data_IF_538998186334
#
_entry.id   IF_538998186334
#
_cell.length_a   1.000
_cell.length_b   1.000
_cell.length_c   1.000
_cell.angle_alpha   90.00
_cell.angle_beta   90.00
_cell.angle_gamma   90.00
#
_symmetry.space_group_name_H-M   'P 1'
#
loop_
_entity.id
_entity.type
_entity.pdbx_description
1 polymer ?
#
# COMPACT_ATOMS: atom_id res chain seq x y z
N UNK A 1 21.01 -38.54 -64.07
CA UNK A 1 20.72 -38.88 -63.03
C UNK A 1 21.47 -38.68 -61.61
N UNK A 2 21.47 -38.16 -60.43
CA UNK A 2 22.18 -37.97 -59.52
C UNK A 2 23.06 -36.77 -59.59
N UNK A 3 23.42 -35.84 -58.93
CA UNK A 3 24.87 -35.02 -58.39
C UNK A 3 24.67 -35.21 -57.52
N UNK A 4 26.20 -35.61 -56.92
CA UNK A 4 25.99 -35.19 -55.48
C UNK A 4 27.30 -34.04 -55.85
N UNK A 5 27.18 -33.59 -55.06
CA UNK A 5 28.03 -32.12 -54.93
C UNK A 5 27.95 -31.68 -53.19
N UNK A 6 29.51 -32.25 -52.64
CA UNK A 6 29.43 -31.88 -51.44
C UNK A 6 30.06 -30.33 -51.12
N UNK A 7 29.20 -29.82 -50.20
CA UNK A 7 29.65 -28.58 -49.89
C UNK A 7 30.67 -28.22 -48.66
N UNK A 8 31.64 -27.59 -48.43
CA UNK A 8 32.33 -27.13 -47.77
C UNK A 8 31.77 -26.17 -46.78
N UNK A 9 32.10 -26.22 -45.58
CA UNK A 9 30.95 -25.18 -44.43
C UNK A 9 32.28 -23.78 -44.44
N UNK A 10 31.91 -22.74 -44.57
CA UNK A 10 32.02 -21.50 -44.46
C UNK A 10 31.16 -20.97 -43.08
N UNK A 11 32.28 -20.63 -42.49
CA UNK A 11 32.18 -20.12 -41.34
C UNK A 11 32.34 -18.73 -41.47
N UNK A 12 30.72 -17.60 -41.73
CA UNK A 12 30.49 -16.83 -41.05
C UNK A 12 30.60 -16.12 -40.34
N UNK A 13 31.66 -15.22 -39.58
CA UNK A 13 31.59 -14.50 -38.22
C UNK A 13 30.61 -13.14 -38.25
N UNK A 14 29.37 -13.72 -37.30
CA UNK A 14 28.80 -12.37 -36.77
C UNK A 14 29.41 -11.64 -36.43
N UNK A 15 29.18 -9.85 -36.07
CA UNK A 15 30.06 -8.85 -35.55
C UNK A 15 29.79 -9.27 -34.00
N UNK A 16 30.72 -8.69 -33.26
CA UNK A 16 30.94 -8.48 -31.70
C UNK A 16 29.92 -7.50 -31.23
N UNK A 17 28.83 -8.24 -30.42
CA UNK A 17 28.27 -6.64 -29.69
C UNK A 17 28.87 -6.78 -28.63
N UNK A 18 29.61 -5.36 -28.72
CA UNK A 18 29.69 -4.55 -27.40
C UNK A 18 29.02 -4.78 -26.50
N UNK A 19 30.06 -5.07 -25.15
CA UNK A 19 28.93 -5.09 -24.19
C UNK A 19 29.24 -3.80 -23.51
N UNK A 20 27.29 -3.82 -23.64
CA UNK A 20 27.00 -2.44 -22.71
C UNK A 20 27.48 -2.22 -21.37
N UNK A 21 28.12 -1.35 -21.20
CA UNK A 21 29.43 -0.83 -20.18
C UNK A 21 27.75 -0.47 -19.24
N UNK A 22 27.69 -0.71 -17.78
CA UNK A 22 26.89 -0.22 -16.69
C UNK A 22 27.11 1.39 -17.05
N UNK A 23 26.29 1.80 -16.83
CA UNK A 23 26.28 3.54 -16.35
C UNK A 23 26.84 3.25 -14.68
N UNK A 24 27.37 4.37 -15.09
CA UNK A 24 28.57 4.63 -13.98
C UNK A 24 27.31 5.22 -12.62
N UNK A 25 28.00 4.53 -11.66
CA UNK A 25 27.41 4.63 -10.07
C UNK A 25 27.83 5.74 -9.77
N UNK A 26 26.95 6.84 -10.00
CA UNK A 26 26.67 8.22 -9.25
C UNK A 26 26.40 7.91 -7.98
N UNK A 27 26.86 8.39 -6.81
CA UNK A 27 26.57 8.77 -5.73
C UNK A 27 25.24 9.82 -5.66
N UNK A 28 24.16 9.38 -5.89
CA UNK A 28 22.67 10.34 -6.26
C UNK A 28 22.58 10.78 -4.66
N UNK A 29 23.50 12.03 -4.57
CA UNK A 29 22.71 13.41 -3.56
C UNK A 29 21.29 13.84 -4.18
N UNK A 30 19.94 13.55 -2.94
CA UNK A 30 19.08 13.99 -3.44
C UNK A 30 19.05 14.97 -3.82
N UNK A 31 18.30 15.62 -4.69
CA UNK A 31 18.14 16.99 -4.73
C UNK A 31 17.18 17.53 -3.73
N UNK A 32 17.94 18.72 -2.86
CA UNK A 32 16.83 19.46 -1.78
C UNK A 32 16.24 20.58 -2.15
N UNK A 33 14.70 19.94 -2.46
CA UNK A 33 14.04 20.96 -2.81
C UNK A 33 12.24 21.10 -2.16
N UNK A 34 12.09 22.44 -1.19
CA UNK A 34 11.21 22.17 -0.45
C UNK A 34 9.70 22.27 -1.47
N UNK A 35 9.23 21.05 -1.95
CA UNK A 35 7.81 21.29 -2.13
C UNK A 35 6.66 21.64 -0.92
N UNK A 36 6.98 21.08 -0.11
CA UNK A 36 5.92 22.14 1.11
C UNK A 36 7.26 22.78 1.97
N UNK A 37 6.80 24.35 2.71
CA UNK A 37 6.95 24.85 3.00
C UNK A 37 7.48 24.49 4.56
N UNK A 38 8.19 23.51 5.05
CA UNK A 38 7.97 22.68 6.48
C UNK A 38 9.45 23.05 6.87
N UNK A 39 8.74 23.39 8.24
CA UNK A 39 10.14 22.78 8.93
C UNK A 39 10.09 22.06 10.26
N UNK A 40 10.76 20.85 10.40
CA UNK A 40 10.71 19.49 11.46
C UNK A 40 11.69 20.14 12.45
N UNK A 41 11.60 19.89 13.60
CA UNK A 41 12.50 20.38 14.60
C UNK A 41 12.72 18.90 15.07
N UNK A 42 12.40 17.84 14.71
CA UNK A 42 13.30 16.42 14.34
C UNK A 42 13.24 15.85 13.09
N UNK A 43 14.61 15.35 12.68
CA UNK A 43 14.60 15.04 11.21
C UNK A 43 13.96 14.08 10.81
N UNK A 44 13.08 13.98 10.08
CA UNK A 44 12.10 12.83 9.44
C UNK A 44 13.26 11.68 8.92
N UNK A 45 13.23 10.40 9.51
CA UNK A 45 14.29 9.35 8.80
C UNK A 45 14.07 9.12 7.50
N UNK A 46 14.75 8.75 7.02
CA UNK A 46 14.63 8.37 5.19
C UNK A 46 13.69 7.55 5.10
N UNK A 47 12.73 7.26 4.28
CA UNK A 47 11.89 6.37 3.85
C UNK A 47 12.74 5.44 2.83
N UNK A 48 12.87 4.05 3.24
CA UNK A 48 14.01 3.10 2.78
C UNK A 48 12.87 2.85 1.52
N UNK A 49 13.56 3.52 0.32
CA UNK A 49 12.91 3.17 -0.95
C UNK A 49 13.05 1.53 -1.26
N UNK A 50 12.45 0.64 -1.48
CA UNK A 50 12.85 -0.88 -1.87
C UNK A 50 12.79 -0.91 -3.71
N UNK A 51 13.75 -0.79 -4.02
CA UNK A 51 13.30 -1.43 -5.96
C UNK A 51 13.87 -2.65 -4.97
N UNK A 52 13.09 -3.23 -5.57
CA UNK A 52 13.09 -4.92 -6.17
C UNK A 52 13.96 -4.89 -6.73
N UNK A 53 15.12 -5.08 -6.87
CA UNK A 53 16.37 -5.33 -7.87
C UNK A 53 14.96 -6.45 -9.15
N UNK A 54 15.30 -6.21 -9.96
CA UNK A 54 14.81 -7.46 -11.08
C UNK A 54 16.03 -8.28 -10.71
N UNK A 55 15.09 -9.69 -10.07
CA UNK A 55 16.43 -10.67 -9.28
C UNK A 55 17.37 -10.79 -10.48
N UNK A 56 18.50 -11.16 -10.67
CA UNK A 56 19.25 -11.99 -11.64
C UNK A 56 18.12 -12.45 -12.44
N UNK A 57 18.35 -13.02 -13.33
CA UNK A 57 18.16 -14.19 -14.38
C UNK A 57 18.52 -15.92 -13.68
N UNK A 58 18.66 -16.19 -12.12
CA UNK A 58 19.50 -17.10 -11.92
C UNK A 58 17.49 -17.73 -11.85
N UNK A 59 17.68 -18.99 -12.27
CA UNK A 59 16.50 -19.92 -12.13
C UNK A 59 16.73 -20.25 -10.28
N UNK A 60 15.72 -20.06 -9.34
CA UNK A 60 15.48 -20.20 -8.20
C UNK A 60 14.62 -21.70 -8.41
N UNK A 61 14.72 -22.38 -7.69
CA UNK A 61 13.66 -23.69 -6.91
C UNK A 61 12.72 -22.87 -5.96
N UNK A 62 11.55 -23.83 -6.34
CA UNK A 62 10.52 -23.76 -5.51
C UNK A 62 11.12 -23.96 -4.17
N UNK A 63 10.39 -23.78 -3.13
CA UNK A 63 10.53 -24.48 -1.75
C UNK A 63 9.49 -25.73 -1.72
N UNK A 64 10.94 -26.78 -1.20
CA UNK A 64 10.12 -28.45 -1.20
C UNK A 64 8.82 -28.25 -0.18
N UNK A 65 8.40 -29.61 -0.65
CA UNK A 65 7.10 -30.09 0.70
C UNK A 65 5.72 -29.21 0.27
N UNK A 66 5.51 -28.22 -0.56
CA UNK A 66 4.34 -27.34 0.03
C UNK A 66 2.91 -27.96 -0.35
N UNK A 67 2.39 -27.69 0.90
CA UNK A 67 1.12 -28.33 1.05
C UNK A 67 0.04 -27.15 0.61
N UNK A 68 -0.99 -27.93 -0.33
CA UNK A 68 -2.10 -26.94 -0.95
C UNK A 68 -3.37 -26.71 -0.53
N UNK A 69 -4.25 -26.50 0.48
CA UNK A 69 -5.17 -26.53 0.58
C UNK A 69 -6.70 -25.37 0.42
N UNK A 70 -7.63 -25.65 0.05
CA UNK A 70 -8.49 -24.78 -0.53
C UNK A 70 -9.18 -23.56 0.84
N UNK A 71 -9.54 -22.81 0.57
CA UNK A 71 -9.72 -21.66 1.55
C UNK A 71 -11.35 -20.77 1.25
N UNK A 72 -11.19 -20.69 -0.27
CA UNK A 72 -12.64 -20.25 -1.32
C UNK A 72 -12.37 -20.46 -2.46
N UNK A 73 -13.37 -21.79 -2.89
CA UNK A 73 -12.98 -22.14 -4.15
C UNK A 73 -14.64 -21.93 -5.18
N UNK A 74 -14.60 -21.18 -5.63
CA UNK A 74 -15.94 -20.77 -6.54
C UNK A 74 -15.90 -21.23 -8.06
N UNK A 75 -15.02 -22.18 -8.49
CA UNK A 75 -14.90 -22.70 -9.85
C UNK A 75 -13.50 -23.42 -9.91
N UNK A 76 -13.49 -23.86 -11.37
CA UNK A 76 -12.23 -24.60 -11.71
C UNK A 76 -10.97 -23.20 -11.65
N UNK A 77 -10.25 -23.89 -11.69
CA UNK A 77 -9.08 -22.82 -11.28
C UNK A 77 -8.51 -22.01 -12.96
N UNK A 78 -8.57 -22.75 -13.84
CA UNK A 78 -8.57 -22.02 -15.01
C UNK A 78 -10.01 -20.99 -15.48
N UNK A 79 -10.71 -21.01 -14.67
CA UNK A 79 -11.98 -20.04 -15.05
C UNK A 79 -11.74 -18.81 -13.91
N UNK A 80 -10.99 -19.25 -13.08
CA UNK A 80 -11.44 -17.73 -11.89
C UNK A 80 -9.84 -17.50 -11.72
N UNK A 81 -9.64 -16.32 -11.04
CA UNK A 81 -8.24 -15.96 -10.43
C UNK A 81 -7.74 -16.35 -9.37
N UNK A 82 -6.78 -17.18 -9.38
CA UNK A 82 -6.55 -17.92 -8.06
C UNK A 82 -5.30 -17.15 -7.12
N UNK A 83 -6.02 -16.84 -6.12
CA UNK A 83 -4.92 -16.11 -4.94
C UNK A 83 -4.63 -17.03 -3.84
N UNK A 84 -2.93 -17.43 -4.18
CA UNK A 84 -2.29 -18.25 -3.23
C UNK A 84 -1.18 -17.87 -1.73
N UNK A 85 -2.44 -17.93 -0.95
CA UNK A 85 -1.43 -17.45 0.69
C UNK A 85 -0.61 -17.88 0.87
N UNK A 86 0.47 -17.90 0.53
CA UNK A 86 1.68 -18.32 1.09
C UNK A 86 2.67 -18.58 2.53
N UNK A 87 2.76 -19.83 3.64
CA UNK A 87 3.08 -19.47 4.76
C UNK A 87 4.74 -18.61 4.47
N UNK A 88 4.86 -17.65 5.33
CA UNK A 88 6.28 -17.50 6.04
C UNK A 88 6.70 -17.07 7.57
N UNK A 89 7.24 -18.05 8.18
CA UNK A 89 7.59 -17.92 9.70
C UNK A 89 6.50 -18.48 10.63
N UNK A 90 6.17 -19.18 9.53
CA UNK A 90 5.21 -20.65 10.44
C UNK A 90 5.88 -22.07 10.38
N UNK A 91 6.16 -22.36 11.97
CA UNK A 91 6.55 -23.69 12.30
C UNK A 91 6.07 -24.54 11.70
N UNK A 92 6.21 -25.85 11.52
CA UNK A 92 5.52 -27.38 11.31
C UNK A 92 4.89 -27.29 12.53
N UNK A 93 4.78 -26.85 13.40
CA UNK A 93 3.94 -27.20 14.64
C UNK A 93 2.72 -25.81 14.80
N UNK A 94 2.98 -25.05 13.81
CA UNK A 94 1.79 -23.67 13.65
C UNK A 94 1.16 -23.67 12.30
N UNK A 95 1.19 -25.35 11.82
CA UNK A 95 0.68 -25.39 10.59
C UNK A 95 -1.11 -25.17 10.79
N UNK A 96 -1.79 -25.36 11.99
CA UNK A 96 -3.26 -25.12 12.22
C UNK A 96 -3.10 -23.34 12.53
N UNK A 97 -2.08 -22.86 12.86
CA UNK A 97 -2.56 -21.34 13.07
C UNK A 97 -2.15 -20.47 11.48
N UNK A 98 -1.42 -21.04 10.88
CA UNK A 98 -1.14 -20.66 9.17
C UNK A 98 -2.68 -21.11 8.66
N UNK A 99 -3.34 -22.02 8.68
CA UNK A 99 -4.30 -22.06 8.13
C UNK A 99 -5.81 -21.42 8.58
N UNK A 100 -5.59 -21.44 9.93
CA UNK A 100 -6.19 -20.30 10.87
C UNK A 100 -6.55 -18.92 10.11
N UNK A 101 -5.37 -18.11 10.20
CA UNK A 101 -4.89 -16.87 9.63
C UNK A 101 -5.21 -17.30 8.03
N UNK A 102 -5.22 -17.69 7.30
CA UNK A 102 -4.81 -18.04 5.84
C UNK A 102 -6.51 -17.72 5.28
N UNK A 103 -7.44 -18.77 6.54
CA UNK A 103 -8.90 -18.70 6.10
C UNK A 103 -9.43 -17.77 6.19
N UNK A 104 -9.57 -16.60 7.50
CA UNK A 104 -9.73 -15.39 8.15
C UNK A 104 -9.61 -14.41 6.86
N UNK A 105 -8.56 -14.49 6.51
CA UNK A 105 -8.08 -13.97 5.17
C UNK A 105 -8.82 -13.99 3.89
N UNK A 106 -8.76 -15.13 3.73
CA UNK A 106 -9.67 -15.74 2.80
C UNK A 106 -11.22 -15.18 2.71
N UNK A 107 -11.65 -15.25 4.06
CA UNK A 107 -13.33 -14.68 4.42
C UNK A 107 -13.25 -13.14 3.80
N UNK A 108 -12.36 -12.17 4.20
CA UNK A 108 -11.87 -11.23 3.95
C UNK A 108 -12.11 -11.08 2.44
N UNK A 109 -11.65 -11.70 1.83
CA UNK A 109 -11.49 -11.39 0.32
C UNK A 109 -13.23 -12.21 -0.27
N UNK A 110 -13.92 -12.90 0.27
CA UNK A 110 -14.80 -13.20 -0.51
C UNK A 110 -16.48 -13.51 -0.33
N UNK A 111 -16.59 -12.70 1.48
CA UNK A 111 -17.40 -12.44 1.98
C UNK A 111 -18.50 -11.42 1.47
N UNK A 112 -19.65 -11.71 1.68
CA UNK A 112 -20.86 -10.60 1.06
C UNK A 112 -20.37 -9.11 1.52
N UNK A 113 -19.70 -8.90 2.68
CA UNK A 113 -19.44 -7.39 3.10
C UNK A 113 -17.87 -7.06 2.87
N UNK A 114 -17.31 -7.73 1.93
CA UNK A 114 -16.15 -7.40 1.53
C UNK A 114 -15.66 -6.31 0.52
N UNK A 115 -14.76 -5.40 0.99
CA UNK A 115 -14.51 -4.60 -0.35
C UNK A 115 -14.82 -4.94 -1.88
N UNK A 116 -14.00 -6.77 -2.05
CA UNK A 116 -13.80 -7.29 -3.12
C UNK A 116 -15.25 -8.12 -3.44
N UNK A 117 -15.94 -8.41 -2.67
CA UNK A 117 -17.45 -8.85 -3.12
C UNK A 117 -18.44 -8.59 -3.65
N UNK A 118 -18.22 -8.23 -4.93
CA UNK A 118 -18.25 -7.71 -6.19
C UNK A 118 -17.95 -8.50 -7.35
N UNK A 119 -16.58 -9.40 -6.83
CA UNK A 119 -15.70 -10.05 -7.70
C UNK A 119 -15.43 -11.23 -7.38
N UNK A 120 -16.00 -11.45 -5.90
CA UNK A 120 -15.68 -13.13 -5.20
C UNK A 120 -16.20 -14.18 -6.26
N UNK A 121 -17.09 -14.23 -7.54
CA UNK A 121 -17.26 -14.74 -8.39
C UNK A 121 -16.26 -15.44 -9.49
N UNK A 122 -15.51 -14.16 -9.51
CA UNK A 122 -14.23 -14.10 -10.27
C UNK A 122 -13.21 -14.68 -9.84
N UNK A 123 -12.92 -15.22 -8.34
CA UNK A 123 -11.64 -15.71 -7.43
C UNK A 123 -11.81 -16.95 -6.74
N UNK A 124 -10.45 -17.74 -6.95
CA UNK A 124 -10.64 -18.88 -5.74
C UNK A 124 -9.59 -18.07 -5.05
N UNK A 125 -9.58 -18.78 -3.72
CA UNK A 125 -8.50 -18.50 -2.65
C UNK A 125 -7.83 -19.78 -2.55
N UNK A 126 -6.39 -20.21 -2.14
CA UNK A 126 -5.95 -21.11 -1.88
C UNK A 126 -4.80 -20.69 -0.63
N UNK A 127 -4.35 -21.72 -0.02
CA UNK A 127 -3.70 -21.95 1.67
C UNK A 127 -2.29 -22.48 0.92
N UNK A 128 -1.37 -22.18 0.90
CA UNK A 128 -0.14 -23.21 0.43
C UNK A 128 0.89 -22.83 1.60
N UNK A 129 1.00 -23.81 2.49
CA UNK A 129 1.70 -23.89 3.68
C UNK A 129 2.84 -24.92 3.07
N UNK A 130 4.20 -24.26 3.65
CA UNK A 130 5.77 -24.60 3.41
C UNK A 130 6.31 -24.29 5.13
N UNK A 131 6.74 -24.71 5.58
CA UNK A 131 7.15 -24.88 7.13
C UNK A 131 8.35 -24.26 7.14
N UNK A 132 8.64 -23.00 7.68
CA UNK A 132 9.66 -22.24 8.68
C UNK A 132 10.86 -22.98 9.88
N UNK A 133 12.06 -23.12 9.77
CA UNK A 133 12.78 -23.36 10.94
C UNK A 133 12.24 -22.56 12.29
N UNK A 134 12.06 -21.28 12.15
CA UNK A 134 11.69 -20.36 13.23
C UNK A 134 10.47 -19.85 13.05
N UNK A 135 9.29 -19.35 14.53
CA UNK A 135 8.54 -18.94 14.47
C UNK A 135 8.74 -17.34 13.86
N UNK A 136 7.83 -16.54 12.67
CA UNK A 136 8.23 -15.13 12.80
C UNK A 136 8.74 -14.61 12.10
N UNK A 137 8.75 -13.29 11.83
CA UNK A 137 9.44 -12.42 10.69
C UNK A 137 10.74 -11.74 10.95
N UNK A 138 11.73 -11.88 9.91
CA UNK A 138 12.94 -10.99 10.49
C UNK A 138 12.83 -10.05 11.19
N UNK A 139 13.97 -9.61 11.52
CA UNK A 139 14.12 -7.42 11.70
C UNK A 139 15.74 -7.74 11.36
N UNK A 140 15.70 -6.61 10.25
CA UNK A 140 16.70 -5.78 9.68
C UNK A 140 17.43 -6.97 8.45
N UNK A 141 17.50 -8.71 8.79
CA UNK A 141 17.34 -9.67 7.78
C UNK A 141 16.57 -10.78 8.36
N UNK A 142 15.85 -11.33 7.12
CA UNK A 142 15.40 -12.40 7.13
C UNK A 142 15.92 -13.82 8.23
N UNK A 143 14.78 -14.31 8.75
CA UNK A 143 15.25 -15.25 9.65
C UNK A 143 15.80 -16.90 8.55
N UNK A 144 16.78 -17.60 9.11
CA UNK A 144 17.31 -18.48 8.52
C UNK A 144 16.15 -19.63 8.88
N UNK A 145 16.11 -20.15 7.38
CA UNK A 145 14.98 -21.38 7.42
C UNK A 145 13.61 -20.86 6.74
N UNK A 146 13.56 -19.04 6.68
CA UNK A 146 12.23 -19.05 6.05
C UNK A 146 12.25 -19.30 4.47
N UNK A 147 10.98 -19.64 4.40
CA UNK A 147 10.54 -19.82 2.48
C UNK A 147 11.37 -18.77 1.97
N UNK A 148 10.35 -17.68 2.08
CA UNK A 148 10.43 -16.90 1.36
C UNK A 148 11.24 -15.38 2.26
N UNK A 149 11.66 -15.74 3.36
CA UNK A 149 12.02 -14.61 4.32
C UNK A 149 12.01 -13.21 4.38
N UNK A 150 10.35 -13.24 4.86
CA UNK A 150 9.89 -11.91 5.12
C UNK A 150 11.09 -11.03 6.59
N UNK A 151 10.45 -9.81 6.47
CA UNK A 151 11.13 -9.16 7.41
C UNK A 151 11.11 -7.86 7.53
N UNK A 152 11.23 -6.77 8.07
CA UNK A 152 11.07 -5.39 8.51
C UNK A 152 12.60 -4.56 8.42
N UNK A 153 12.90 -4.22 8.05
CA UNK A 153 13.80 -3.11 8.26
C UNK A 153 13.65 -2.22 9.47
N UNK A 154 14.00 -2.34 10.30
CA UNK A 154 13.97 -1.70 11.78
C UNK A 154 12.78 -2.33 13.03
N UNK A 155 12.45 -1.30 13.61
CA UNK A 155 11.26 -2.11 14.34
C UNK A 155 9.99 -1.48 13.94
N UNK A 156 10.10 -0.86 13.48
CA UNK A 156 8.83 0.43 13.15
C UNK A 156 7.38 -0.63 11.99
N UNK A 157 7.35 -0.06 12.29
CA UNK A 157 5.63 -1.05 11.78
C UNK A 157 4.97 -0.02 10.15
N UNK A 158 6.06 -0.41 9.65
CA UNK A 158 5.61 -0.35 8.31
C UNK A 158 5.52 -1.53 7.37
N UNK A 159 6.49 -1.24 6.28
CA UNK A 159 6.88 -2.35 5.30
C UNK A 159 7.28 -3.56 5.99
N UNK A 160 7.14 -4.89 5.14
CA UNK A 160 7.54 -6.16 5.07
C UNK A 160 8.24 -6.07 3.77
N UNK A 161 9.53 -7.00 3.99
CA UNK A 161 9.95 -6.85 2.76
C UNK A 161 10.54 -8.44 2.34
N UNK A 162 10.28 -8.79 1.02
CA UNK A 162 10.79 -10.48 0.79
C UNK A 162 12.34 -9.78 0.49
N UNK A 163 12.84 -10.90 0.96
CA UNK A 163 14.63 -11.72 0.63
C UNK A 163 14.61 -12.38 -0.57
N UNK A 164 13.31 -13.67 -0.82
CA UNK A 164 13.75 -14.84 -1.16
C UNK A 164 12.70 -14.65 -2.52
N UNK A 165 12.72 -13.37 -3.23
CA UNK A 165 11.51 -13.19 -4.28
C UNK A 165 11.57 -14.14 -5.64
N UNK A 166 12.62 -14.90 -5.69
CA UNK A 166 12.96 -15.98 -7.10
C UNK A 166 12.51 -17.18 -6.42
N UNK A 167 12.60 -17.10 -5.00
CA UNK A 167 11.43 -18.54 -4.46
C UNK A 167 10.06 -18.64 -4.63
N UNK A 168 9.35 -16.89 -3.95
CA UNK A 168 8.38 -17.20 -4.24
C UNK A 168 7.55 -16.85 -5.77
N UNK A 169 8.28 -16.42 -6.45
CA UNK A 169 8.03 -16.60 -8.38
C UNK A 169 8.00 -18.01 -8.47
N UNK A 170 8.96 -18.60 -8.18
CA UNK A 170 8.77 -20.48 -8.20
C UNK A 170 7.84 -20.86 -7.77
N UNK A 171 7.57 -20.97 -6.71
CA UNK A 171 6.44 -21.37 -6.04
C UNK A 171 5.10 -21.19 -6.89
N UNK A 172 4.58 -19.66 -6.84
CA UNK A 172 3.72 -19.77 -7.60
C UNK A 172 3.41 -20.53 -9.15
N UNK A 173 4.45 -20.38 -10.09
CA UNK A 173 4.75 -20.66 -11.30
C UNK A 173 4.45 -22.40 -11.30
N UNK A 174 4.80 -23.31 -10.26
CA UNK A 174 4.69 -24.52 -10.06
C UNK A 174 3.01 -25.18 -9.84
N UNK A 175 1.81 -23.49 -9.39
CA UNK A 175 1.02 -24.28 -9.26
C UNK A 175 0.23 -23.88 -9.60
N UNK A 176 -1.14 -24.77 -10.44
CA UNK A 176 -2.39 -23.87 -11.05
C UNK A 176 -3.12 -23.25 -9.92
N UNK A 177 -2.99 -23.35 -9.06
CA UNK A 177 -3.50 -22.64 -7.81
C UNK A 177 -3.34 -21.32 -7.43
N UNK A 178 -2.54 -20.76 -8.29
CA UNK A 178 -1.31 -19.32 -8.37
C UNK A 178 -1.47 -18.90 -9.66
N UNK A 179 -2.52 -18.13 -9.75
CA UNK A 179 -1.79 -16.44 -10.51
C UNK A 179 -1.66 -15.06 -9.84
N UNK A 180 -1.67 -15.37 -8.60
CA UNK A 180 -1.17 -14.01 -7.71
C UNK A 180 -0.80 -14.43 -6.50
N UNK A 181 0.62 -15.11 -6.33
CA UNK A 181 0.84 -14.78 -5.12
C UNK A 181 0.75 -13.71 -3.89
N UNK A 182 0.35 -14.00 -2.91
CA UNK A 182 0.08 -13.76 -1.53
C UNK A 182 1.42 -14.29 -0.66
N UNK A 183 2.04 -13.24 0.54
CA UNK A 183 2.92 -13.76 1.02
C UNK A 183 2.49 -13.43 2.30
N UNK A 184 2.00 -14.31 3.39
CA UNK A 184 2.20 -14.09 4.87
C UNK A 184 3.00 -14.68 5.78
N UNK A 185 3.15 -13.27 6.50
CA UNK A 185 4.01 -13.01 7.28
C UNK A 185 3.40 -13.94 8.77
N UNK A 186 4.05 -14.38 10.11
CA UNK A 186 4.10 -14.58 10.97
C UNK A 186 3.96 -13.91 12.10
N UNK A 187 3.26 -12.47 11.71
CA UNK A 187 3.55 -11.29 12.52
C UNK A 187 2.37 -10.98 12.87
N UNK A 188 1.95 -10.59 14.18
CA UNK A 188 0.90 -10.00 14.68
C UNK A 188 0.64 -8.49 14.62
N UNK A 189 1.80 -7.87 13.66
CA UNK A 189 1.79 -6.56 13.37
C UNK A 189 1.64 -6.12 12.42
N UNK A 190 1.13 -4.55 11.95
CA UNK A 190 0.82 -4.24 10.79
C UNK A 190 2.14 -3.87 9.66
N UNK A 191 1.76 -4.33 8.92
CA UNK A 191 3.01 -4.31 7.61
C UNK A 191 2.15 -5.49 6.41
N UNK A 192 2.66 -4.73 5.44
CA UNK A 192 2.35 -5.62 3.73
C UNK A 192 3.43 -4.57 2.97
N UNK A 193 3.39 -5.00 1.29
CA UNK A 193 3.55 -4.00 0.57
C UNK A 193 2.98 -4.53 -0.92
N UNK A 194 2.31 -3.81 -1.70
CA UNK A 194 1.88 -4.62 -2.79
C UNK A 194 2.54 -4.69 -4.17
N UNK A 195 1.78 -5.18 -5.06
CA UNK A 195 2.64 -5.21 -7.02
C UNK A 195 2.72 -6.70 -7.21
N UNK A 196 3.93 -6.62 -7.27
CA UNK A 196 4.37 -8.35 -8.25
C UNK A 196 3.83 -9.26 -6.56
N UNK A 197 4.46 -9.30 -5.53
CA UNK A 197 3.52 -9.90 -4.21
C UNK A 197 3.19 -8.99 -3.92
N UNK A 198 1.47 -9.57 -3.05
CA UNK A 198 0.76 -9.21 -2.03
C UNK A 198 1.59 -9.75 -1.03
N UNK A 199 2.07 -8.70 -0.20
CA UNK A 199 2.97 -9.20 1.61
C UNK A 199 1.92 -8.75 2.17
N UNK A 200 1.82 -9.49 3.17
CA UNK A 200 0.72 -8.75 4.66
C UNK A 200 1.22 -9.70 5.69
N UNK A 201 0.91 -9.20 6.95
CA UNK A 201 1.16 -10.07 8.26
C UNK A 201 -0.31 -10.92 8.74
N UNK A 202 0.08 -11.58 9.67
CA UNK A 202 -1.36 -12.55 10.33
C UNK A 202 -1.96 -11.31 11.38
N UNK A 203 -2.10 -9.65 11.71
CA UNK A 203 -2.43 -8.73 12.21
C UNK A 203 -3.83 -9.56 12.45
N UNK A 204 -4.62 -9.57 13.22
CA UNK A 204 -6.13 -9.35 13.45
C UNK A 204 -6.62 -8.19 12.86
N UNK A 205 -6.11 -6.98 13.43
CA UNK A 205 -6.42 -5.46 13.37
C UNK A 205 -6.65 -4.97 11.74
N UNK A 206 -4.81 -4.66 11.75
CA UNK A 206 -4.57 -4.37 9.78
C UNK A 206 -4.40 -5.93 8.80
N UNK A 207 -4.08 -6.64 9.23
CA UNK A 207 -4.03 -7.63 8.47
C UNK A 207 -5.07 -7.39 7.13
N UNK A 208 -6.35 -7.19 7.47
CA UNK A 208 -7.06 -7.37 6.27
C UNK A 208 -7.40 -6.20 5.75
N UNK A 209 -7.18 -5.18 6.45
CA UNK A 209 -6.96 -3.62 6.09
C UNK A 209 -5.84 -3.67 5.28
N UNK A 210 -4.91 -4.51 5.12
CA UNK A 210 -3.96 -4.07 4.22
C UNK A 210 -3.98 -5.37 3.02
N UNK A 211 -4.26 -6.09 3.03
CA UNK A 211 -4.59 -7.75 2.32
C UNK A 211 -5.25 -6.82 1.38
N UNK A 212 -6.95 -5.92 1.40
CA UNK A 212 -7.45 -5.48 0.26
C UNK A 212 -6.91 -4.05 -0.21
N UNK A 213 -6.02 -3.59 0.42
CA UNK A 213 -5.02 -2.01 -0.22
C UNK A 213 -3.91 -2.60 -1.29
N UNK A 214 -3.67 -4.17 -0.58
CA UNK A 214 -2.24 -4.46 -1.51
C UNK A 214 -2.54 -5.27 -2.84
N UNK A 215 -3.50 -5.90 -2.40
CA UNK A 215 -4.61 -6.31 -3.90
C UNK A 215 -5.14 -5.69 -4.71
N UNK A 216 -5.65 -4.68 -4.48
CA UNK A 216 -5.57 -3.42 -5.26
C UNK A 216 -4.62 -2.89 -6.08
N UNK A 217 -2.96 -2.98 -5.26
CA UNK A 217 -2.51 -2.79 -6.22
C UNK A 217 -2.15 -3.81 -7.12
N UNK A 218 -1.94 -4.77 -6.76
CA UNK A 218 -1.76 -6.24 -7.26
C UNK A 218 -2.40 -6.66 -8.48
N UNK A 219 -4.25 -6.71 -8.11
CA UNK A 219 -5.03 -6.65 -9.13
C UNK A 219 -5.46 -6.08 -9.94
N UNK A 220 -5.25 -4.35 -9.72
CA UNK A 220 -5.82 -3.69 -10.57
C UNK A 220 -4.88 -2.94 -10.61
N UNK A 221 -4.66 -2.17 -12.01
CA UNK A 221 -3.46 -0.96 -12.82
C UNK A 221 -3.83 0.01 -11.71
N UNK A 222 -3.79 0.07 -11.03
CA UNK A 222 -4.03 1.28 -10.46
C UNK A 222 -3.03 1.62 -9.45
N UNK A 223 -2.43 3.47 -9.34
CA UNK A 223 -1.75 4.14 -8.65
C UNK A 223 -2.48 4.20 -7.18
N UNK A 224 -1.14 4.85 -6.07
CA UNK A 224 -1.40 5.63 -5.25
C UNK A 224 -2.99 6.67 -4.92
N UNK A 225 -3.29 7.15 -4.20
CA UNK A 225 -4.63 7.95 -3.74
C UNK A 225 -4.70 8.71 -2.80
N UNK A 226 -3.65 8.50 -2.07
CA UNK A 226 -2.92 9.41 -1.12
C UNK A 226 -1.64 9.64 -1.25
N UNK A 227 -1.86 11.02 -0.66
CA UNK A 227 -0.47 11.87 -0.52
C UNK A 227 0.79 11.08 -0.58
N UNK A 228 1.78 11.67 -1.35
CA UNK A 228 3.52 11.17 -1.24
C UNK A 228 3.44 9.67 -1.70
N UNK A 229 2.47 9.43 -2.14
CA UNK A 229 2.89 7.68 -3.28
C UNK A 229 3.95 8.17 -4.16
N UNK A 230 4.20 7.30 -4.52
CA UNK A 230 5.14 6.82 -5.65
C UNK A 230 4.97 6.92 -7.17
N UNK A 231 3.47 6.26 -7.05
CA UNK A 231 2.75 6.07 -8.38
C UNK A 231 1.44 6.43 -8.31
N UNK A 232 1.53 7.72 -9.28
CA UNK A 232 -0.05 8.16 -9.84
C UNK A 232 -0.48 7.63 -11.23
N UNK A 233 -0.77 6.55 -11.97
CA UNK A 233 -1.16 5.97 -12.94
C UNK A 233 -2.38 5.15 -12.89
N UNK A 234 -2.64 4.62 -13.59
CA UNK A 234 -3.50 3.64 -14.19
C UNK A 234 -5.44 4.02 -13.93
N UNK A 235 -5.90 3.83 -13.58
CA UNK A 235 -7.63 3.82 -13.61
C UNK A 235 -8.30 4.47 -13.07
N UNK A 236 -7.36 5.27 -11.82
CA UNK A 236 -7.84 5.90 -10.49
C UNK A 236 -6.92 7.31 -10.47
N UNK A 237 -6.01 7.58 -11.48
CA UNK A 237 -5.45 8.52 -11.89
C UNK A 237 -4.68 8.97 -12.79
N UNK A 238 -5.26 10.91 -13.22
CA UNK A 238 -4.80 11.04 -14.77
C UNK A 238 -4.38 12.81 -14.35
N UNK A 239 -3.81 13.06 -15.19
CA UNK A 239 -2.96 14.10 -15.44
C UNK A 239 -4.11 15.29 -15.46
N UNK A 240 -3.63 17.02 -14.93
CA UNK A 240 -3.89 18.24 -14.62
C UNK A 240 -5.09 18.26 -15.82
N UNK A 241 -4.13 18.33 -16.73
CA UNK A 241 -4.38 18.58 -18.15
C UNK A 241 -5.87 17.83 -18.71
N UNK A 242 -5.84 16.80 -18.46
CA UNK A 242 -6.50 15.58 -18.61
C UNK A 242 -8.05 16.03 -17.83
N UNK A 243 -8.45 17.29 -17.06
CA UNK A 243 -9.70 17.49 -16.26
C UNK A 243 -11.25 17.51 -17.04
N UNK A 244 -10.92 17.53 -18.52
CA UNK A 244 -12.50 17.32 -19.44
C UNK A 244 -12.20 16.07 -20.23
N UNK A 245 -11.74 14.89 -19.85
CA UNK A 245 -11.22 13.93 -20.91
C UNK A 245 -10.91 12.87 -20.13
N UNK A 246 -10.90 12.80 -18.43
CA UNK A 246 -10.52 11.59 -17.76
C UNK A 246 -10.77 10.83 -17.85
N UNK A 247 -10.11 9.48 -17.68
CA UNK A 247 -9.98 7.99 -17.74
C UNK A 247 -11.40 8.13 -17.16
N UNK A 248 -11.98 7.96 -16.17
CA UNK A 248 -13.17 7.65 -15.44
C UNK A 248 -14.82 8.60 -15.93
N UNK A 249 -14.08 9.42 -16.95
CA UNK A 249 -15.64 10.10 -17.22
C UNK A 249 -16.68 9.70 -17.09
N UNK A 250 -17.01 8.34 -17.38
CA UNK A 250 -18.20 7.86 -17.38
C UNK A 250 -19.22 7.34 -15.65
N UNK A 251 -18.39 8.38 -15.08
CA UNK A 251 -18.55 7.60 -13.43
C UNK A 251 -18.82 9.15 -12.79
N UNK A 252 -18.73 9.87 -13.40
CA UNK A 252 -18.43 11.20 -13.14
C UNK A 252 -19.94 11.48 -12.50
N UNK A 253 -20.25 12.17 -10.96
CA UNK A 253 -21.41 12.72 -10.23
C UNK A 253 -21.78 13.90 -11.14
N UNK A 254 -20.67 14.93 -11.77
CA UNK A 254 -21.35 15.70 -12.62
C UNK A 254 -20.64 16.05 -13.81
N UNK A 255 -21.51 15.41 -14.57
CA UNK A 255 -20.30 15.37 -15.90
C UNK A 255 -20.37 17.01 -16.91
N UNK A 256 -21.25 17.61 -16.65
CA UNK A 256 -21.84 18.96 -16.95
C UNK A 256 -20.50 19.81 -16.63
N UNK A 257 -20.40 19.62 -14.98
CA UNK A 257 -19.40 20.89 -14.38
C UNK A 257 -18.62 20.47 -13.86
N UNK A 258 -17.29 19.34 -14.61
CA UNK A 258 -16.44 18.94 -14.30
C UNK A 258 -15.04 20.09 -14.10
N UNK A 259 -14.68 20.36 -13.31
CA UNK A 259 -13.61 21.05 -12.67
C UNK A 259 -12.86 20.33 -11.33
N UNK A 260 -11.54 20.85 -11.21
CA UNK A 260 -10.68 20.02 -10.03
C UNK A 260 -10.99 20.67 -8.84
N UNK A 261 -11.50 20.06 -7.55
CA UNK A 261 -11.70 20.16 -6.42
C UNK A 261 -10.57 20.96 -6.03
N UNK A 262 -10.91 22.73 -5.21
CA UNK A 262 -10.10 23.08 -4.29
C UNK A 262 -9.70 22.57 -3.04
N UNK A 263 -8.34 21.78 -2.89
CA UNK A 263 -7.86 21.36 -1.52
C UNK A 263 -6.29 21.43 -1.77
N UNK A 264 -5.59 21.82 -0.80
CA UNK A 264 -4.66 22.06 -0.43
C UNK A 264 -3.68 20.96 0.29
N UNK A 265 -2.67 20.88 0.32
CA UNK A 265 -1.97 19.67 1.84
C UNK A 265 -1.24 20.26 2.43
N UNK A 266 -0.95 21.25 2.83
CA UNK A 266 0.58 22.11 3.17
C UNK A 266 1.19 21.83 3.92
N UNK A 267 0.84 20.67 4.82
CA UNK A 267 1.79 19.38 5.85
C UNK A 267 1.36 18.18 5.11
N UNK A 268 2.66 17.63 4.91
CA UNK A 268 2.56 15.88 4.71
C UNK A 268 4.24 15.71 4.75
N UNK A 269 3.86 14.53 6.14
CA UNK A 269 5.04 13.93 6.87
C UNK A 269 5.36 12.23 7.08
N UNK A 270 5.99 11.20 6.64
CA UNK A 270 6.57 10.27 7.97
C UNK A 270 7.63 10.57 8.66
N UNK A 271 7.22 10.94 9.63
CA UNK A 271 8.51 11.16 11.10
C UNK A 271 8.82 10.09 11.04
N UNK A 272 8.01 8.90 11.24
CA UNK A 272 8.45 7.63 11.96
C UNK A 272 9.15 7.92 13.09
N UNK A 273 8.44 9.26 13.96
CA UNK A 273 9.20 9.57 15.03
C UNK A 273 8.64 8.51 16.68
N UNK A 274 9.63 8.51 17.10
CA UNK A 274 9.54 7.75 18.67
C UNK A 274 9.07 9.19 19.51
N UNK A 275 7.77 8.97 19.92
CA UNK A 275 7.70 9.55 20.97
C UNK A 275 8.24 9.58 22.72
N UNK A 276 8.14 8.05 22.82
CA UNK A 276 9.51 8.75 23.70
C UNK A 276 10.82 8.96 24.04
N UNK A 277 11.54 8.94 22.63
CA UNK A 277 12.56 10.26 22.96
C UNK A 277 12.58 11.15 23.31
N UNK A 278 11.24 11.58 22.41
CA UNK A 278 11.36 13.28 22.60
C UNK A 278 9.79 13.72 21.84
N UNK A 279 9.29 14.68 22.10
CA UNK A 279 7.75 15.15 21.57
C UNK A 279 8.04 15.54 19.97
N UNK A 280 7.10 15.40 18.97
CA UNK A 280 7.78 15.88 17.46
C UNK A 280 7.04 17.24 17.52
N UNK A 281 7.54 17.75 17.01
CA UNK A 281 7.31 19.31 16.40
C UNK A 281 7.38 19.67 14.52
N UNK A 282 6.44 20.01 14.51
CA UNK A 282 6.51 20.35 12.65
C UNK A 282 5.55 21.88 12.53
N UNK A 283 6.50 22.60 12.00
CA UNK A 283 6.09 23.88 11.45
C UNK A 283 5.56 23.96 9.79
N UNK A 284 4.68 24.58 9.37
CA UNK A 284 4.35 24.52 7.97
C UNK A 284 3.50 26.43 8.05
N UNK A 285 3.45 26.51 6.72
CA UNK A 285 2.49 27.90 6.29
C UNK A 285 1.23 27.04 5.86
N UNK A 286 -0.03 27.55 6.73
CA UNK A 286 -1.56 27.46 6.22
C UNK A 286 -1.88 28.33 4.85
N UNK A 287 -2.29 27.86 3.72
CA UNK A 287 -3.18 27.98 2.72
C UNK A 287 -3.71 29.10 2.61
N UNK A 288 -4.61 29.51 3.53
CA UNK A 288 -5.25 30.75 3.55
C UNK A 288 -4.73 31.85 3.39
N UNK A 289 -5.32 32.97 2.63
CA UNK A 289 -4.28 34.09 2.30
C UNK A 289 -5.55 34.99 1.46
N UNK A 290 -5.10 36.53 1.07
CA UNK A 290 -5.98 37.63 1.29
C UNK A 290 -7.30 37.25 -0.33
N UNK A 291 -6.37 36.37 -1.27
CA UNK A 291 -7.08 35.99 -2.52
C UNK A 291 -7.78 34.45 -2.34
N UNK A 292 -7.57 33.76 -1.89
CA UNK A 292 -7.94 32.15 -1.51
C UNK A 292 -8.66 32.01 -0.17
N UNK A 293 -9.56 31.42 0.38
CA UNK A 293 -10.06 30.89 1.34
C UNK A 293 -10.54 29.50 1.49
N UNK A 294 -9.74 28.70 2.29
CA UNK A 294 -10.11 27.14 2.82
C UNK A 294 -10.72 27.42 4.25
N UNK A 295 -12.05 27.04 4.56
CA UNK A 295 -12.88 27.05 5.53
C UNK A 295 -12.99 25.80 6.25
N UNK A 296 -12.63 24.85 5.66
CA UNK A 296 -12.64 23.71 6.53
C UNK A 296 -11.13 23.14 5.88
N UNK A 297 -10.39 21.86 7.58
CA UNK A 297 -9.60 21.30 6.94
C UNK A 297 -9.82 19.69 7.28
N UNK A 298 -8.51 18.97 7.04
CA UNK A 298 -8.66 17.49 7.98
C UNK A 298 -7.33 17.12 8.40
N UNK A 299 -6.84 16.73 9.65
CA UNK A 299 -6.04 16.20 10.28
C UNK A 299 -5.79 14.68 10.16
N UNK A 300 -4.91 14.39 9.71
CA UNK A 300 -4.68 12.82 9.69
C UNK A 300 -3.28 12.62 10.45
N UNK A 301 -3.17 11.70 10.87
CA UNK A 301 -2.01 10.82 11.57
C UNK A 301 -2.12 9.72 11.84
N UNK A 302 -0.93 8.50 11.60
CA UNK A 302 -0.90 7.30 12.24
C UNK A 302 -0.17 7.61 13.29
N UNK A 303 -0.61 5.96 14.08
CA UNK A 303 0.11 5.93 15.35
C UNK A 303 0.76 4.31 15.84
N UNK A 304 1.38 4.22 16.18
CA UNK A 304 1.64 3.01 16.98
C UNK A 304 1.99 2.67 18.22
N UNK A 305 1.48 1.72 19.23
CA UNK A 305 1.81 1.49 20.42
C UNK A 305 1.33 2.90 21.38
N UNK A 306 -0.11 3.14 20.72
CA UNK A 306 -0.87 4.22 21.42
C UNK A 306 -2.02 4.05 21.73
N UNK A 307 -2.33 3.04 22.77
CA UNK A 307 -3.92 2.27 22.45
C UNK A 307 -5.00 3.29 23.14
N UNK A 308 -5.02 4.59 23.70
CA UNK A 308 -5.59 5.25 24.31
C UNK A 308 -5.34 7.10 24.04
N UNK A 309 -6.59 7.49 24.13
CA UNK A 309 -6.59 9.33 23.72
C UNK A 309 -5.82 9.77 25.09
N UNK A 310 -5.83 9.40 26.51
CA UNK A 310 -4.93 9.62 26.86
C UNK A 310 -3.49 9.69 27.09
N UNK A 311 -3.18 8.98 26.55
CA UNK A 311 -1.68 8.74 26.12
C UNK A 311 -0.91 9.73 25.38
N UNK A 312 -1.73 10.32 24.78
CA UNK A 312 -1.43 11.83 23.34
C UNK A 312 -1.78 12.62 23.40
N UNK A 313 -1.05 13.72 23.62
CA UNK A 313 -1.51 15.50 23.03
C UNK A 313 -0.93 15.47 21.91
N UNK A 314 -1.89 16.35 20.88
CA UNK A 314 -1.77 17.01 20.11
C UNK A 314 -2.28 18.66 20.66
N UNK A 315 -1.31 19.70 19.80
CA UNK A 315 -1.50 20.78 19.72
C UNK A 315 -1.47 21.56 18.35
N UNK A 316 -2.49 22.47 18.33
CA UNK A 316 -2.47 23.13 16.95
C UNK A 316 -2.18 24.31 17.28
N UNK A 317 -1.19 25.11 17.33
CA UNK A 317 -0.59 26.22 17.65
C UNK A 317 -0.34 26.05 19.24
N UNK A 318 -1.45 26.44 19.88
CA UNK A 318 -1.76 26.50 21.43
C UNK A 318 -2.61 25.79 21.55
N UNK A 319 -3.66 25.60 20.85
CA UNK A 319 -4.87 25.14 21.14
C UNK A 319 -5.06 23.50 20.72
N UNK A 320 -5.24 22.76 22.15
CA UNK A 320 -5.31 21.32 22.43
C UNK A 320 -6.31 20.66 21.24
N UNK A 321 -6.33 19.70 20.50
CA UNK A 321 -6.94 18.88 19.45
C UNK A 321 -7.20 17.69 20.32
N UNK A 322 -8.54 17.91 20.93
CA UNK A 322 -9.77 16.44 21.19
C UNK A 322 -9.41 15.29 19.99
N UNK A 323 -8.66 14.32 20.03
CA UNK A 323 -8.33 12.98 19.69
C UNK A 323 -9.55 11.94 20.20
N UNK A 324 -10.05 12.12 21.55
CA UNK A 324 -10.83 10.81 21.86
C UNK A 324 -11.99 10.47 20.84
N UNK A 325 -12.12 11.28 20.00
CA UNK A 325 -13.71 10.57 18.81
C UNK A 325 -12.73 9.92 18.00
N UNK A 326 -11.54 10.15 17.61
CA UNK A 326 -10.67 8.63 16.98
C UNK A 326 -10.20 7.48 17.80
N UNK A 327 -10.83 7.53 19.07
CA UNK A 327 -10.24 6.44 19.59
C UNK A 327 -11.29 5.37 20.43
N UNK A 328 -12.07 4.84 19.91
CA UNK A 328 -12.98 3.78 19.30
C UNK A 328 -12.78 2.60 20.83
N UNK A 329 -13.39 2.28 21.86
CA UNK A 329 -12.96 1.63 22.63
C UNK A 329 -12.62 0.15 22.46
N UNK A 330 -13.29 -0.38 20.99
CA UNK A 330 -12.73 -1.58 20.57
C UNK A 330 -11.27 -1.73 20.34
N UNK A 331 -10.37 -0.52 20.44
CA UNK A 331 -9.02 -0.26 19.97
C UNK A 331 -8.44 -0.49 21.52
N UNK A 332 -9.12 -0.59 22.58
CA UNK A 332 -8.50 -0.47 24.10
C UNK A 332 -7.20 -1.56 23.84
N UNK A 333 -6.01 -1.31 24.67
CA UNK A 333 -4.84 -2.03 24.72
C UNK A 333 -4.28 -2.54 23.35
N UNK A 334 -4.77 -2.07 22.25
CA UNK A 334 -4.13 -2.68 20.62
C UNK A 334 -2.94 -1.62 20.56
N UNK A 335 -1.37 -2.49 20.50
CA UNK A 335 -0.58 -1.63 19.64
C UNK A 335 -0.29 -1.66 18.77
N UNK A 336 -0.86 -1.93 17.54
CA UNK A 336 -0.64 -2.18 16.63
C UNK A 336 -0.95 -0.48 16.38
N UNK A 337 -0.57 -0.57 14.54
CA UNK A 337 -0.88 1.16 14.16
C UNK A 337 -2.41 1.55 13.91
N UNK A 338 -2.30 2.73 14.30
CA UNK A 338 -4.40 2.93 13.93
C UNK A 338 -3.94 4.45 13.31
N UNK A 339 -5.02 4.48 12.36
CA UNK A 339 -5.15 5.82 11.66
C UNK A 339 -6.16 6.58 12.81
N UNK A 340 -5.65 8.08 12.52
CA UNK A 340 -7.06 9.17 12.81
C UNK A 340 -7.18 10.35 12.45
N UNK A 341 -8.19 9.98 11.79
CA UNK A 341 -8.75 11.20 10.94
C UNK A 341 -10.03 12.24 11.45
N UNK A 342 -9.57 13.45 11.32
CA UNK A 342 -9.76 14.37 12.60
C UNK A 342 -10.68 15.78 11.02
N UNK A 343 -11.71 16.16 11.10
CA UNK A 343 -12.12 17.03 10.88
C UNK A 343 -11.34 18.48 11.77
N UNK A 344 -11.66 19.64 10.80
CA UNK A 344 -11.40 20.71 11.13
C UNK A 344 -12.07 21.75 10.81
N UNK A 345 -13.53 22.00 11.20
CA UNK A 345 -14.39 22.65 10.70
C UNK A 345 -14.21 23.94 10.50
N UNK A 346 -13.25 24.96 11.30
CA UNK A 346 -12.54 26.03 11.35
C UNK A 346 -11.31 26.59 10.70
N UNK A 347 -10.69 25.33 9.98
CA UNK A 347 -9.81 25.13 8.90
C UNK A 347 -8.37 25.33 9.29
N UNK A 348 -8.03 25.78 8.91
CA UNK A 348 -6.39 26.40 9.52
C UNK A 348 -5.44 27.74 8.87
N UNK A 349 -5.73 28.29 10.06
CA UNK A 349 -5.23 29.66 9.92
C UNK A 349 -4.46 30.13 9.00
N UNK A 350 -4.22 30.98 8.19
CA UNK A 350 -3.59 31.78 7.50
C UNK A 350 -1.99 32.13 8.15
N UNK A 351 -1.15 31.97 7.52
CA UNK A 351 0.21 32.19 7.98
C UNK A 351 1.50 30.75 8.86
N UNK A 352 1.90 30.95 9.45
CA UNK A 352 2.68 30.18 10.01
C UNK A 352 2.00 29.42 11.34
N UNK A 353 2.10 28.01 11.22
CA UNK A 353 1.00 27.04 11.74
C UNK A 353 2.06 26.35 12.62
N UNK A 354 1.86 25.63 13.88
CA UNK A 354 2.85 24.80 14.57
C UNK A 354 1.64 23.74 15.21
N UNK A 355 2.53 22.48 14.84
CA UNK A 355 1.34 21.51 15.22
C UNK A 355 2.84 20.49 15.92
N UNK A 356 2.15 20.73 17.72
CA UNK A 356 3.27 19.41 18.62
C UNK A 356 2.34 18.17 18.70
N UNK A 357 3.28 17.34 18.74
CA UNK A 357 2.55 16.07 18.95
C UNK A 357 3.38 15.42 20.22
N UNK A 358 2.78 15.07 21.45
CA UNK A 358 3.56 14.52 22.71
C UNK A 358 2.68 13.30 23.24
N UNK A 359 3.53 12.65 24.33
CA UNK A 359 3.12 12.09 25.08
C UNK A 359 2.63 12.39 26.17
N UNK A 360 1.52 12.32 26.90
CA UNK A 360 0.78 12.38 28.20
C UNK A 360 1.83 11.58 29.10
N UNK A 361 1.72 12.41 30.69
CA UNK A 361 2.57 11.71 31.84
C UNK A 361 2.07 10.44 31.79
N UNK A 362 0.69 9.68 31.44
CA UNK A 362 0.13 8.40 30.95
C UNK A 362 0.58 7.61 30.04
N UNK A 363 0.98 8.28 28.35
CA UNK A 363 1.41 7.29 27.59
C UNK A 363 2.70 7.28 27.98
N UNK A 364 3.81 8.11 28.55
CA UNK A 364 5.09 8.16 28.74
C UNK A 364 4.69 6.54 29.72
N UNK A 365 4.39 6.65 30.77
CA UNK A 365 4.60 4.77 31.58
C UNK A 365 4.17 4.07 31.00
N UNK A 366 3.22 4.44 30.30
CA UNK A 366 2.46 2.96 29.38
C UNK A 366 3.44 1.93 28.46
N UNK A 367 3.79 0.61 28.68
CA UNK A 367 4.12 0.05 27.86
C UNK A 367 4.10 0.28 26.23
N UNK A 368 5.36 0.20 25.85
CA UNK A 368 5.47 0.22 24.13
C UNK A 368 5.44 -1.19 23.46
N UNK A 369 4.66 -1.26 22.51
CA UNK A 369 4.63 -2.12 21.63
C UNK A 369 5.76 -2.39 21.23
N UNK A 370 6.15 -4.15 19.88
CA UNK A 370 6.65 -3.53 19.30
C UNK A 370 6.56 -2.52 18.12
N UNK A 371 7.83 -1.80 17.52
CA UNK A 371 8.04 -0.78 16.56
C UNK A 371 7.87 0.69 17.61
N UNK A 372 7.80 0.37 19.06
CA UNK A 372 7.57 1.85 19.60
C UNK A 372 6.45 2.31 19.79
N UNK A 373 6.48 3.90 20.53
CA UNK A 373 4.95 4.69 20.17
C UNK A 373 5.56 5.80 19.30
N UNK A 374 5.05 5.27 18.30
CA UNK A 374 5.38 6.03 16.96
C UNK A 374 4.32 7.03 16.88
N UNK A 375 4.70 8.20 16.18
CA UNK A 375 4.17 9.23 15.11
C UNK A 375 4.99 8.69 13.73
N UNK A 376 4.23 8.10 13.27
CA UNK A 376 4.43 7.42 11.92
C UNK A 376 4.13 7.92 10.72
N UNK A 377 2.81 8.76 10.77
CA UNK A 377 2.93 9.79 9.86
C UNK A 377 2.07 11.29 10.21
N UNK A 378 1.78 12.75 9.60
CA UNK A 378 1.03 13.40 9.82
C UNK A 378 0.53 14.09 8.53
N UNK A 379 -0.65 14.57 8.28
CA UNK A 379 -0.90 15.40 7.22
C UNK A 379 -2.19 16.32 7.59
N UNK A 380 -2.13 17.91 6.73
CA UNK A 380 -3.12 18.49 6.97
C UNK A 380 -3.67 18.60 5.30
N UNK A 381 -4.87 18.40 5.49
CA UNK A 381 -5.53 18.76 3.96
C UNK A 381 -6.54 20.10 4.67
N UNK A 382 -6.56 21.23 3.07
CA UNK A 382 -7.17 22.31 3.62
C UNK A 382 -8.00 22.12 2.34
N UNK A 383 -9.71 22.64 2.37
CA UNK A 383 -10.30 22.72 1.58
C UNK A 383 -11.25 24.11 1.13
N UNK A 384 -11.35 24.24 0.07
CA UNK A 384 -12.22 25.62 -0.40
C UNK A 384 -14.02 25.37 -0.04
N UNK A 385 -14.29 26.31 -0.24
CA UNK A 385 -15.70 26.47 0.04
C UNK A 385 -16.76 25.77 -0.33
N UNK A 386 -16.36 25.69 -1.58
CA UNK A 386 -16.91 24.80 -2.91
C UNK A 386 -16.24 23.68 -3.12
N UNK A 387 -15.68 22.95 -1.80
CA UNK A 387 -15.24 21.61 -2.47
C UNK A 387 -15.77 20.72 -2.22
N UNK A 388 -15.92 19.68 -3.10
CA UNK A 388 -17.46 18.48 -3.59
C UNK A 388 -16.98 17.71 -1.93
N UNK A 389 -17.42 17.38 -0.92
CA UNK A 389 -16.72 16.67 0.57
C UNK A 389 -17.67 15.00 0.35
N UNK A 390 -18.83 15.48 -0.19
CA UNK A 390 -19.75 13.78 -0.29
C UNK A 390 -19.25 12.81 -0.34
N UNK A 391 -19.56 11.40 -0.03
CA UNK A 391 -19.68 10.48 0.14
C UNK A 391 -20.26 10.32 -1.08
N UNK A 392 -19.46 9.49 -1.72
CA UNK A 392 -19.82 9.04 -3.35
C UNK A 392 -19.61 9.77 -4.27
N UNK A 393 -19.14 11.35 -4.22
CA UNK A 393 -19.11 11.62 -5.25
C UNK A 393 -17.90 11.63 -6.07
N UNK A 394 -17.93 11.43 -7.34
CA UNK A 394 -17.20 11.15 -8.26
C UNK A 394 -16.57 12.16 -8.94
N UNK A 395 -15.24 12.92 -8.39
CA UNK A 395 -15.19 14.15 -9.42
C UNK A 395 -13.30 14.27 -10.01
N UNK A 396 -12.93 15.08 -9.89
CA UNK A 396 -11.53 15.44 -9.92
C UNK A 396 -10.67 15.92 -8.72
N UNK A 397 -10.34 15.05 -7.97
CA UNK A 397 -9.57 15.88 -6.48
C UNK A 397 -7.96 15.61 -6.68
N UNK A 398 -7.17 16.19 -6.12
CA UNK A 398 -5.77 16.42 -6.23
C UNK A 398 -5.46 15.91 -5.23
N UNK A 399 -4.09 15.30 -5.98
CA UNK A 399 -3.43 14.15 -5.32
C UNK A 399 -2.05 14.68 -5.59
N UNK A 400 -1.46 14.86 -4.31
CA UNK A 400 0.18 15.62 -4.18
C UNK A 400 0.72 14.23 -4.30
N UNK A 401 2.35 13.98 -4.78
CA UNK A 401 3.33 13.50 -4.67
C UNK A 401 4.34 14.11 -3.53
N UNK A 402 5.23 13.37 -3.63
CA UNK A 402 6.59 14.19 -2.78
C UNK A 402 7.25 15.10 -2.78
N UNK A 403 6.95 15.58 -4.17
CA UNK A 403 7.67 16.72 -5.20
C UNK A 403 6.68 17.89 -5.17
N UNK A 404 5.36 17.92 -4.89
CA UNK A 404 4.46 18.26 -4.67
C UNK A 404 3.82 18.51 -6.48
N UNK A 405 4.06 17.52 -7.04
CA UNK A 405 3.60 16.92 -8.47
C UNK A 405 2.10 16.87 -8.39
N UNK A 406 1.13 17.51 -8.78
CA UNK A 406 -0.32 17.31 -9.17
C UNK A 406 -0.64 16.22 -10.06
N UNK A 407 -1.44 15.22 -9.43
CA UNK A 407 -2.45 14.22 -10.26
C UNK A 407 -3.89 14.16 -9.88
N UNK A 408 -4.45 13.98 -10.58
CA UNK A 408 -6.53 13.95 -9.94
C UNK A 408 -6.63 11.98 -9.63
N UNK A 409 -7.26 12.42 -8.60
CA UNK A 409 -8.14 11.02 -7.94
C UNK A 409 -9.48 11.03 -8.89
N UNK A 410 -10.37 10.16 -8.48
CA UNK A 410 -12.10 10.04 -8.81
C UNK A 410 -13.22 10.63 -8.29
N UNK A 411 -12.73 10.28 -6.18
CA UNK A 411 -13.38 10.54 -5.15
C UNK A 411 -12.13 11.37 -4.15
N UNK A 412 -13.47 12.08 -2.94
CA UNK A 412 -12.06 12.41 -1.97
C UNK A 412 -11.56 11.61 -1.21
N UNK A 413 -12.50 11.27 0.09
CA UNK A 413 -12.20 9.99 0.89
C UNK A 413 -12.41 8.39 0.72
N UNK A 414 -13.54 8.40 -0.53
CA UNK A 414 -14.43 6.81 -0.69
C UNK A 414 -13.88 5.97 -1.31
N UNK A 415 -12.53 5.66 -1.11
CA UNK A 415 -11.90 4.57 -1.54
C UNK A 415 -10.82 4.06 -0.47
N UNK A 416 -10.70 2.83 -0.81
CA UNK A 416 -9.67 2.01 0.43
C UNK A 416 -8.42 2.18 -0.15
N UNK A 417 -8.20 2.50 -1.79
CA UNK A 417 -6.68 2.82 -2.10
C UNK A 417 -6.37 4.24 -2.08
N UNK A 418 -6.68 4.98 -0.88
CA UNK A 418 -6.39 6.61 -0.77
C UNK A 418 -6.24 6.17 1.27
N UNK A 419 -7.32 5.55 1.75
CA UNK A 419 -7.37 5.51 3.10
C UNK A 419 -7.92 4.15 2.75
N UNK A 420 -6.76 3.30 3.80
CA UNK A 420 -7.05 2.10 4.01
C UNK A 420 -7.96 1.49 4.73
N UNK A 421 -8.57 2.39 6.16
CA UNK A 421 -9.51 1.71 6.68
C UNK A 421 -10.70 1.63 6.09
N UNK A 422 -11.05 2.68 4.84
CA UNK A 422 -12.12 2.23 4.05
C UNK A 422 -12.76 1.38 3.68
N UNK A 423 -14.03 0.98 3.83
CA UNK A 423 -14.37 -0.45 3.63
C UNK A 423 -14.25 -1.25 2.45
N UNK A 424 -14.51 0.05 1.23
CA UNK A 424 -14.76 -0.02 0.12
C UNK A 424 -13.95 0.56 -0.79
N UNK A 425 -13.86 0.09 -2.48
CA UNK A 425 -13.02 0.50 -3.58
C UNK A 425 -14.51 1.64 -4.02
N UNK A 426 -13.70 3.04 -4.37
CA UNK A 426 -14.57 3.73 -5.82
C UNK A 426 -14.78 3.24 -6.44
N UNK A 427 -16.06 3.16 -7.07
CA UNK A 427 -16.73 2.72 -8.26
C UNK A 427 -15.64 2.70 -9.48
N UNK A 428 -14.70 3.67 -9.01
CA UNK A 428 -13.60 3.70 -10.29
C UNK A 428 -12.65 2.15 -10.16
N UNK A 429 -12.35 2.51 -8.82
CA UNK A 429 -11.15 1.23 -8.88
C UNK A 429 -12.16 -0.27 -8.56
N UNK A 430 -13.20 -0.59 -8.28
CA UNK A 430 -14.55 -1.76 -8.34
C UNK A 430 -14.25 -1.79 -9.65
N UNK A 431 -15.06 -1.14 -10.78
CA UNK A 431 -15.44 -1.55 -12.05
C UNK A 431 -13.84 -1.72 -12.55
N UNK A 432 -12.36 -1.56 -12.24
CA UNK A 432 -11.26 -1.62 -12.70
C UNK A 432 -10.81 -2.62 -12.50
N UNK A 433 -11.03 -3.34 -11.05
CA UNK A 433 -10.56 -4.92 -10.00
C UNK A 433 -11.45 -5.91 -11.17
N UNK A 434 -12.67 -5.87 -11.23
CA UNK A 434 -13.89 -6.51 -12.46
C UNK A 434 -13.21 -7.04 -13.83
N UNK A 435 -12.89 -5.98 -14.42
CA UNK A 435 -12.11 -5.64 -15.63
C UNK A 435 -10.88 -6.33 -15.72
N UNK A 436 -9.59 -6.25 -15.00
CA UNK A 436 -8.55 -6.91 -14.84
C UNK A 436 -8.71 -8.08 -14.66
N UNK A 437 -9.54 -8.55 -13.69
CA UNK A 437 -9.83 -10.15 -13.18
C UNK A 437 -10.70 -11.10 -14.48
N UNK A 438 -11.14 -10.40 -15.12
CA UNK A 438 -12.03 -10.63 -16.61
C UNK A 438 -10.75 -10.90 -17.80
N UNK A 439 -10.02 -10.00 -17.62
CA UNK A 439 -9.11 -9.85 -18.54
C UNK A 439 -7.83 -10.92 -18.23
N UNK A 440 -7.74 -11.20 -17.07
CA UNK A 440 -6.59 -12.39 -16.67
C UNK A 440 -6.83 -13.71 -16.97
N UNK A 441 -8.95 -14.05 -16.46
CA UNK A 441 -9.23 -15.19 -16.94
C UNK A 441 -9.66 -15.17 -18.72
N UNK A 442 -9.69 -14.55 -19.14
CA UNK A 442 -9.75 -13.98 -20.59
C UNK A 442 -8.76 -14.83 -21.36
N UNK A 443 -7.46 -14.66 -20.72
CA UNK A 443 -6.01 -14.98 -21.31
C UNK A 443 -5.61 -16.39 -20.83
N UNK A 444 -5.78 -16.71 -19.83
CA UNK A 444 -5.84 -18.02 -19.16
C UNK A 444 -6.31 -18.89 -20.38
N UNK A 445 -7.67 -18.48 -20.40
CA UNK A 445 -8.98 -20.09 -21.76
C UNK A 445 -8.15 -19.55 -23.00
N UNK A 446 -7.25 -18.44 -23.15
CA UNK A 446 -6.54 -18.80 -24.37
C UNK A 446 -7.41 -18.02 -25.51
N UNK A 447 -8.55 -17.13 -24.87
CA UNK A 447 -9.36 -16.22 -26.15
C UNK A 447 -8.61 -14.87 -26.13
N UNK A 448 -7.81 -14.33 -25.70
CA UNK A 448 -7.24 -13.14 -26.20
C UNK A 448 -6.88 -13.69 -27.16
N UNK A 449 -7.01 -12.38 -28.45
CA UNK A 449 -6.44 -12.56 -29.24
C UNK A 449 -7.60 -12.37 -30.87
N UNK A 450 -9.19 -12.90 -30.71
CA UNK A 450 -9.94 -13.19 -31.14
C UNK A 450 -10.83 -12.04 -31.20
N UNK A 451 -10.05 -10.39 -31.70
CA UNK A 451 -11.22 -9.16 -31.87
C UNK A 451 -10.35 -8.19 -31.14
N UNK A 452 -9.40 -7.58 -31.73
CA UNK A 452 -9.44 -6.24 -31.73
C UNK A 452 -9.31 -5.49 -32.92
#
# INVERSE_FOLDING_TARGET
MLAVLILAAVALALPSQHPLSPPPSSPYHPPSYPAFNITLDAPAGPVPRVYFSHGSHKQHDPPEGMEVYPLAVSGEAGERVNLAIFADGYTLSNRTAFLADARALAEEIVSGNSAMSHVADLINVWGVFVPSTHKGIGIDAPLSGAPFGLYRAGRELRAVYVAHSGRAHAACATLVECDQPILLGNDGLYGGLGGTFTIITASRRNGPLVLRHELGHSLIPVGEEYEGGFVYSGVNADAVENVHRLKWRQFLSDPDNVRIEDAKVPLQAYPWHDLDESKYVVQFEGSNNADRKYTTASLRLSLSSIPYASHIRLTLNRDEVDLSPQFAEDWDGVLDRRWVHLPLPLGIPGGKVRIEVSLTPKGQKAEAGQGGKMLSSIEIAEYGDDFQASEGFVGAFPTYDDSGGVTLRPTNEDCLMRNVNQPHFCVVCAHGLRASLEKKIAKKRGIWGIGQ
#
